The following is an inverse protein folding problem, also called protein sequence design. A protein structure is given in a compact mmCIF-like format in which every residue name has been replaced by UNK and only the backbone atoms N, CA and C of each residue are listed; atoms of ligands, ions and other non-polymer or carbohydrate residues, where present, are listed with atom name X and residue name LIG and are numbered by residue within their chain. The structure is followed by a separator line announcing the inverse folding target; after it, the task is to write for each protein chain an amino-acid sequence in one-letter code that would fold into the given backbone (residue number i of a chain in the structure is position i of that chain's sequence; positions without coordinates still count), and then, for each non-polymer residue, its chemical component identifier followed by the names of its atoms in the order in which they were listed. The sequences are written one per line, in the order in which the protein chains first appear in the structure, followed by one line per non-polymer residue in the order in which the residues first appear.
data_IF_548782567262
#
_entry.id   IF_548782567262
#
_cell.length_a   1.000
_cell.length_b   1.000
_cell.length_c   1.000
_cell.angle_alpha   90.00
_cell.angle_beta   90.00
_cell.angle_gamma   90.00
#
_symmetry.space_group_name_H-M   'P 1'
#
loop_
_entity.id
_entity.type
_entity.pdbx_description
1 polymer ?
#
# COMPACT_ATOMS: atom_id res chain seq x y z
N UNK A 1 -11.34 4.06 -15.25
CA UNK A 1 -10.29 4.51 -14.94
C UNK A 1 -9.27 5.13 -16.27
N UNK A 2 -8.75 6.50 -16.22
CA UNK A 2 -7.91 6.37 -16.85
C UNK A 2 -6.37 6.52 -16.76
N UNK A 3 -5.56 6.26 -17.81
CA UNK A 3 -4.17 6.26 -16.55
C UNK A 3 -3.88 6.72 -15.66
N UNK A 4 -4.11 8.21 -15.80
CA UNK A 4 -3.82 9.52 -15.13
C UNK A 4 -4.34 9.18 -13.91
N UNK A 5 -5.47 9.09 -13.88
CA UNK A 5 -6.52 8.62 -12.67
C UNK A 5 -6.06 7.95 -11.91
N UNK A 6 -5.50 6.73 -12.56
CA UNK A 6 -4.79 5.63 -11.84
C UNK A 6 -3.54 6.01 -10.87
N UNK A 7 -2.66 6.74 -11.56
CA UNK A 7 -1.57 7.18 -11.42
C UNK A 7 -1.73 8.17 -9.73
N UNK A 8 -2.61 9.05 -10.15
CA UNK A 8 -3.08 9.90 -9.01
C UNK A 8 -3.49 9.47 -7.89
N UNK A 9 -4.50 8.29 -8.28
CA UNK A 9 -5.04 7.50 -6.96
C UNK A 9 -3.98 6.61 -5.99
N UNK A 10 -3.11 6.11 -6.68
CA UNK A 10 -2.08 5.55 -6.41
C UNK A 10 -0.95 6.24 -5.77
N UNK A 11 -0.78 7.07 -6.15
CA UNK A 11 0.51 8.08 -5.54
C UNK A 11 -0.11 8.68 -4.21
N UNK A 12 -1.20 9.14 -4.76
CA UNK A 12 -2.11 10.35 -3.44
C UNK A 12 -2.32 9.20 -1.94
N UNK A 13 -2.68 7.79 -2.38
CA UNK A 13 -3.01 6.81 -1.42
C UNK A 13 -1.75 6.05 -0.64
N UNK A 14 -0.83 6.65 -1.25
CA UNK A 14 0.60 5.82 -0.59
C UNK A 14 1.23 6.93 0.02
N UNK A 15 1.34 8.22 -0.65
CA UNK A 15 1.52 9.24 0.75
C UNK A 15 0.84 9.35 1.24
N UNK A 16 -0.63 9.16 1.71
CA UNK A 16 -1.49 8.90 3.03
C UNK A 16 -0.99 8.01 3.95
N UNK A 17 -0.84 6.93 2.97
CA UNK A 17 -0.14 5.68 4.18
C UNK A 17 1.17 5.94 4.91
N UNK A 18 2.10 6.94 4.23
CA UNK A 18 3.26 6.86 4.50
C UNK A 18 3.17 8.21 5.75
N UNK A 19 2.21 8.83 5.57
CA UNK A 19 1.43 9.93 6.50
C UNK A 19 1.73 9.37 7.80
N UNK A 20 0.38 8.36 7.81
CA UNK A 20 -0.14 7.73 8.69
C UNK A 20 0.96 6.85 9.84
N UNK A 21 1.64 6.06 8.65
CA UNK A 21 2.84 5.04 9.19
C UNK A 21 3.71 6.17 10.54
N UNK A 22 3.92 7.18 9.18
CA UNK A 22 4.83 8.42 10.18
C UNK A 22 4.28 8.47 11.67
N UNK A 23 2.78 8.96 12.34
CA UNK A 23 2.41 9.08 12.79
C UNK A 23 2.15 7.89 13.96
N UNK A 24 1.70 7.19 13.25
CA UNK A 24 1.82 5.77 14.20
C UNK A 24 3.61 5.45 14.61
N UNK A 25 4.33 5.82 14.15
CA UNK A 25 6.04 5.50 14.36
C UNK A 25 6.19 6.45 15.92
N UNK A 26 5.63 7.60 15.37
CA UNK A 26 5.84 8.65 16.63
C UNK A 26 4.82 8.78 17.71
N UNK A 27 3.59 8.31 17.83
CA UNK A 27 2.89 7.48 18.53
C UNK A 27 3.44 6.27 19.67
N UNK A 28 4.22 5.45 19.01
CA UNK A 28 4.67 4.30 19.18
C UNK A 28 5.74 4.47 20.18
N UNK A 29 6.90 5.37 19.88
CA UNK A 29 7.49 5.90 20.15
C UNK A 29 7.46 6.66 21.13
N UNK A 30 6.32 7.63 21.40
CA UNK A 30 5.97 8.75 22.92
C UNK A 30 5.12 7.21 24.00
N UNK A 31 4.03 6.60 23.52
CA UNK A 31 3.88 5.43 23.98
C UNK A 31 4.35 4.97 24.93
N UNK A 32 5.42 3.73 24.44
CA UNK A 32 6.33 3.00 24.48
C UNK A 32 7.35 3.67 25.82
N UNK A 33 7.64 5.17 26.04
CA UNK A 33 8.08 6.09 27.03
C UNK A 33 7.58 6.33 28.28
N UNK A 34 6.19 6.80 27.68
CA UNK A 34 5.17 7.44 28.86
C UNK A 34 4.18 6.35 29.57
N UNK A 35 3.71 5.47 28.75
CA UNK A 35 2.81 4.61 28.95
C UNK A 35 3.24 2.78 29.26
N UNK A 36 4.32 2.74 29.04
CA UNK A 36 4.66 1.28 29.31
C UNK A 36 4.17 0.69 28.65
N UNK A 37 3.72 0.48 27.22
CA UNK A 37 3.70 -0.11 26.19
C UNK A 37 4.31 -1.31 25.72
N UNK A 38 3.95 -2.53 25.86
CA UNK A 38 4.68 -3.62 26.02
C UNK A 38 5.60 -3.41 25.15
N UNK A 39 7.05 -4.05 25.74
CA UNK A 39 7.77 -3.51 24.38
C UNK A 39 7.92 -4.38 23.43
N UNK A 40 7.64 -5.26 23.17
CA UNK A 40 7.44 -6.37 22.46
C UNK A 40 6.49 -5.67 21.18
N UNK A 41 4.93 -5.19 21.53
CA UNK A 41 4.12 -5.13 20.80
C UNK A 41 4.58 -2.99 20.10
N UNK A 42 5.53 -2.50 20.96
CA UNK A 42 5.49 -1.00 20.40
C UNK A 42 6.60 -1.53 19.14
N UNK A 43 7.96 -2.20 19.74
CA UNK A 43 8.82 -3.01 18.25
C UNK A 43 8.31 -3.35 17.51
N UNK A 44 6.70 -4.31 17.87
CA UNK A 44 6.44 -4.90 16.44
C UNK A 44 5.75 -3.71 15.50
N UNK A 45 5.00 -2.93 16.11
CA UNK A 45 4.37 -1.49 15.68
C UNK A 45 4.97 -0.64 14.56
N UNK A 46 6.44 -0.49 15.35
CA UNK A 46 7.39 0.52 14.74
C UNK A 46 7.52 -0.36 13.21
N UNK A 47 8.55 -1.30 13.96
CA UNK A 47 8.57 -2.63 12.65
C UNK A 47 7.69 -2.31 11.17
N UNK A 48 6.25 -2.39 11.68
CA UNK A 48 5.37 -2.47 10.66
C UNK A 48 5.22 -1.43 9.57
N UNK A 49 5.17 -0.39 10.45
CA UNK A 49 5.07 1.20 9.97
C UNK A 49 6.24 1.69 9.34
N UNK A 50 7.51 1.08 9.79
CA UNK A 50 8.43 1.23 8.75
C UNK A 50 8.76 0.48 7.12
N UNK A 51 7.66 -0.55 7.33
CA UNK A 51 7.68 -1.58 6.00
C UNK A 51 6.49 -0.72 5.31
N UNK A 52 5.14 -0.56 5.90
CA UNK A 52 4.47 1.00 5.24
C UNK A 52 5.29 1.88 4.55
N UNK A 53 6.05 2.20 5.49
CA UNK A 53 6.99 3.73 4.46
C UNK A 53 7.80 2.99 3.04
N UNK A 54 8.37 2.27 3.44
CA UNK A 54 9.15 1.53 2.45
C UNK A 54 8.27 0.81 0.91
N UNK A 55 7.22 0.25 1.71
CA UNK A 55 6.20 -0.46 0.54
C UNK A 55 5.48 0.85 -0.17
N UNK A 56 5.18 2.05 0.77
CA UNK A 56 4.85 3.21 -0.14
C UNK A 56 5.52 3.75 -0.93
N UNK A 57 6.79 3.95 -0.71
CA UNK A 57 7.41 4.88 -1.23
C UNK A 57 7.59 4.08 -2.59
N UNK A 58 8.02 2.62 -2.69
CA UNK A 58 8.03 1.94 -4.01
C UNK A 58 7.13 1.93 -4.48
N UNK A 59 6.00 1.90 -4.45
CA UNK A 59 4.53 2.24 -5.18
C UNK A 59 4.83 3.19 -6.11
N UNK A 60 4.94 4.56 -4.96
CA UNK A 60 5.25 6.12 -5.83
C UNK A 60 6.30 5.89 -7.04
N UNK A 61 7.52 5.39 -6.51
CA UNK A 61 8.50 5.20 -7.15
C UNK A 61 7.95 4.79 -8.64
N UNK A 62 7.47 3.72 -8.38
CA UNK A 62 7.10 2.77 -9.74
C UNK A 62 5.63 2.94 -10.57
N UNK A 63 4.98 3.82 -10.03
CA UNK A 63 3.50 4.79 -10.23
C UNK A 63 4.22 5.91 -11.15
N UNK A 64 5.11 6.68 -10.49
CA UNK A 64 5.99 7.69 -11.43
C UNK A 64 6.23 7.37 -12.46
N UNK A 65 7.20 6.32 -12.68
CA UNK A 65 7.69 6.04 -13.57
C UNK A 65 7.30 5.41 -14.85
N UNK A 66 5.93 5.08 -14.79
CA UNK A 66 5.06 4.98 -15.93
C UNK A 66 5.06 6.25 -16.45
N UNK A 67 4.41 7.46 -15.52
CA UNK A 67 4.78 8.85 -16.51
C UNK A 67 5.48 9.11 -17.46
N UNK A 68 6.66 8.65 -17.05
CA UNK A 68 7.63 9.00 -17.93
C UNK A 68 7.94 8.33 -19.42
N UNK A 69 7.09 7.02 -19.39
CA UNK A 69 7.06 5.89 -20.57
C UNK A 69 6.41 6.53 -21.47
N UNK A 70 6.56 6.74 -22.72
CA UNK A 70 5.70 7.54 -24.22
C UNK A 70 5.00 6.57 -24.25
N UNK A 71 3.83 6.74 -24.55
CA UNK A 71 2.51 5.94 -24.88
C UNK A 71 2.90 5.10 -26.22
N UNK A 72 4.02 5.22 -26.87
CA UNK A 72 4.22 4.37 -27.71
C UNK A 72 4.91 3.27 -27.51
N UNK A 73 5.11 2.66 -26.40
CA UNK A 73 5.47 1.50 -25.85
C UNK A 73 4.25 0.73 -25.13
N UNK A 74 3.48 0.22 -25.62
CA UNK A 74 2.38 -0.22 -24.98
C UNK A 74 2.46 -1.81 -24.34
N UNK A 75 3.58 -1.91 -24.75
CA UNK A 75 3.85 -3.30 -24.10
C UNK A 75 5.28 -2.92 -23.11
N UNK A 76 5.70 -2.03 -22.86
CA UNK A 76 6.24 -1.89 -21.12
C UNK A 76 5.23 -1.28 -20.40
N UNK A 77 4.51 -0.57 -20.62
CA UNK A 77 3.22 -0.36 -19.76
C UNK A 77 2.36 -1.57 -18.96
N UNK A 78 2.28 -2.34 -19.68
CA UNK A 78 2.13 -4.07 -19.18
C UNK A 78 2.58 -4.27 -18.38
N UNK A 79 4.41 -4.65 -18.87
CA UNK A 79 4.98 -4.77 -17.56
C UNK A 79 5.63 -4.34 -16.48
N UNK A 80 5.33 -3.15 -16.35
CA UNK A 80 5.00 -2.05 -15.10
C UNK A 80 3.90 -2.31 -14.03
N UNK A 81 2.78 -2.09 -14.62
CA UNK A 81 1.31 -2.79 -14.04
C UNK A 81 1.33 -4.18 -13.57
N UNK A 82 2.53 -5.20 -14.16
CA UNK A 82 1.84 -6.66 -13.70
C UNK A 82 3.08 -6.48 -12.32
N UNK A 83 4.20 -5.83 -12.74
CA UNK A 83 5.21 -5.72 -11.39
C UNK A 83 3.91 -5.04 -9.87
N UNK A 84 3.33 -3.57 -9.99
CA UNK A 84 2.73 -3.69 -9.14
C UNK A 84 1.50 -4.12 -9.12
N UNK A 85 0.71 -5.47 -9.67
CA UNK A 85 0.04 -6.36 -9.21
C UNK A 85 0.84 -7.25 -8.03
N UNK A 86 2.22 -7.49 -8.70
CA UNK A 86 2.51 -8.87 -7.96
C UNK A 86 3.57 -8.04 -6.77
N UNK A 87 3.54 -7.03 -6.66
CA UNK A 87 4.09 -6.08 -5.16
C UNK A 87 3.02 -6.06 -4.19
N UNK A 88 1.81 -6.24 -4.65
CA UNK A 88 0.73 -5.83 -3.79
C UNK A 88 0.42 -7.93 -2.58
N UNK A 89 1.15 -8.74 -3.89
CA UNK A 89 0.87 -10.33 -2.98
C UNK A 89 1.93 -10.63 -1.90
N UNK A 90 2.72 -9.41 -1.89
CA UNK A 90 3.76 -9.25 -0.11
C UNK A 90 2.75 -8.26 0.87
N UNK A 91 2.51 -7.50 0.42
CA UNK A 91 1.38 -6.60 0.87
C UNK A 91 0.10 -7.53 1.91
N UNK A 92 -0.76 -8.23 1.35
CA UNK A 92 -1.66 -8.84 1.86
C UNK A 92 -1.27 -10.01 3.14
N UNK A 93 -0.06 -9.90 3.49
CA UNK A 93 0.26 -10.91 4.47
C UNK A 93 0.71 -9.72 5.70
N UNK A 94 1.16 -8.96 5.16
CA UNK A 94 1.55 -7.43 6.15
C UNK A 94 -0.03 -6.71 6.69
N UNK A 95 -0.84 -6.91 5.83
CA UNK A 95 -2.16 -6.07 6.37
C UNK A 95 -2.51 -7.23 7.30
N UNK A 96 -2.67 -8.70 6.95
CA UNK A 96 -3.01 -9.61 8.30
C UNK A 96 -2.54 -9.91 9.45
N UNK A 97 -0.99 -9.39 9.22
CA UNK A 97 -0.51 -9.51 10.24
C UNK A 97 -0.69 -8.25 11.67
N UNK A 98 -1.01 -6.60 10.07
CA UNK A 98 -1.31 -6.09 11.23
C UNK A 98 -2.83 -5.90 11.72
N UNK A 99 -3.78 -6.53 11.33
CA UNK A 99 -4.94 -6.41 11.77
C UNK A 99 -4.77 -7.97 13.50
N UNK A 100 -4.48 -8.70 13.18
CA UNK A 100 -4.19 -9.61 14.21
C UNK A 100 -3.23 -8.47 15.55
N UNK A 101 -2.03 -7.77 15.26
CA UNK A 101 -1.52 -6.82 16.31
C UNK A 101 -2.65 -6.05 16.95
N UNK A 102 -3.75 -4.80 16.03
CA UNK A 102 -4.59 -4.66 16.53
C UNK A 102 -5.72 -5.18 17.78
N UNK A 103 -5.90 -6.56 16.99
CA UNK A 103 -6.47 -6.93 18.14
C UNK A 103 -6.35 -7.54 19.61
N UNK A 104 -5.05 -7.67 19.76
CA UNK A 104 -4.39 -7.72 20.81
C UNK A 104 -4.07 -6.68 21.93
N UNK A 105 -3.95 -5.27 21.50
CA UNK A 105 -3.68 -4.32 22.50
C UNK A 105 -4.96 -2.75 22.50
N UNK A 106 -5.29 -2.35 23.52
CA UNK A 106 -6.41 -1.46 23.59
C UNK A 106 -6.24 -0.04 23.61
N UNK A 107 -5.15 0.87 23.01
CA UNK A 107 -4.55 1.79 23.46
C UNK A 107 -5.60 2.39 22.22
N UNK A 108 -6.53 2.86 22.69
CA UNK A 108 -7.32 3.68 21.53
C UNK A 108 -7.17 4.59 20.27
N UNK A 109 -6.32 5.32 20.92
CA UNK A 109 -5.19 6.16 19.65
C UNK A 109 -5.11 5.20 18.91
N UNK A 110 -3.61 4.41 19.21
CA UNK A 110 -3.22 3.96 18.55
C UNK A 110 -3.82 2.64 17.62
N UNK A 111 -4.71 2.14 18.16
CA UNK A 111 -6.22 1.38 17.53
C UNK A 111 -6.83 2.13 16.59
N UNK A 112 -7.37 3.35 16.53
CA UNK A 112 -7.98 4.24 15.56
C UNK A 112 -7.17 4.25 14.55
N UNK A 113 -5.68 4.98 14.69
CA UNK A 113 -4.97 5.35 13.18
C UNK A 113 -4.69 4.34 12.81
N UNK A 114 -4.11 2.74 13.47
CA UNK A 114 -3.71 1.67 12.74
C UNK A 114 -5.32 1.20 11.79
N UNK A 115 -6.48 1.60 12.63
CA UNK A 115 -7.72 0.89 11.64
C UNK A 115 -8.01 2.06 10.55
N UNK A 116 -7.27 2.82 10.64
CA UNK A 116 -7.21 3.66 9.63
C UNK A 116 -5.99 3.41 8.47
N UNK A 117 -4.97 3.12 8.93
CA UNK A 117 -4.07 2.80 8.39
C UNK A 117 -4.16 1.48 7.30
N UNK A 118 -5.14 -0.03 7.76
CA UNK A 118 -5.41 -0.88 7.05
C UNK A 118 -6.92 -0.78 6.26
N UNK A 119 -7.86 0.52 6.64
CA UNK A 119 -8.42 0.65 5.84
C UNK A 119 -7.38 1.60 4.38
N UNK A 120 -6.58 2.59 4.41
CA UNK A 120 -6.09 3.15 3.15
C UNK A 120 -5.22 1.78 2.57
N UNK A 121 -4.55 0.62 3.40
CA UNK A 121 -4.28 -0.16 2.51
C UNK A 121 -4.87 -1.14 1.42
N UNK A 122 -6.19 -1.67 1.96
CA UNK A 122 -6.94 -2.00 1.40
C UNK A 122 -7.88 -1.41 0.16
N UNK A 123 -8.07 0.07 0.37
CA UNK A 123 -8.57 0.49 -0.65
C UNK A 123 -7.24 0.66 -1.74
N UNK A 124 -5.81 0.73 -1.43
CA UNK A 124 -4.48 0.42 -1.93
C UNK A 124 -4.87 -0.60 -3.28
N UNK A 125 -4.76 -1.66 -2.64
CA UNK A 125 -5.04 -2.97 -2.99
C UNK A 125 -6.08 -3.18 -3.88
N UNK A 126 -7.21 -2.60 -3.79
CA UNK A 126 -8.59 -2.86 -4.61
C UNK A 126 -8.33 -2.06 -6.05
N UNK A 127 -7.85 -0.76 -5.74
CA UNK A 127 -7.35 -0.12 -6.77
C UNK A 127 -5.96 -0.89 -7.80
N UNK A 128 -5.30 -1.46 -7.36
CA UNK A 128 -4.36 -2.09 -8.23
C UNK A 128 -5.35 -3.71 -8.73
N UNK A 129 -5.26 -4.63 -8.13
CA UNK A 129 -6.58 -5.31 -8.41
C UNK A 129 -7.41 -4.92 -9.63
N UNK A 130 -8.67 -3.78 -9.34
CA UNK A 130 -9.12 -3.78 -10.12
C UNK A 130 -8.43 -3.25 -11.85
N UNK A 131 -7.22 -2.69 -11.27
CA UNK A 131 -6.70 -2.07 -13.32
C UNK A 131 -5.82 -3.04 -13.51
N UNK A 132 -5.53 -4.29 -12.41
CA UNK A 132 -4.49 -5.41 -12.72
C UNK A 132 -5.60 -6.63 -13.49
N UNK A 133 -6.77 -6.27 -12.92
CA UNK A 133 -7.55 -7.10 -13.78
C UNK A 133 -8.26 -6.41 -15.47
N UNK A 134 -8.51 -5.08 -15.44
CA UNK A 134 -8.30 -4.66 -16.63
C UNK A 134 -7.60 -4.73 -17.17
N UNK A 135 -6.58 -5.05 -17.34
CA UNK A 135 -5.31 -5.20 -17.88
C UNK A 135 -5.31 -6.73 -19.14
N UNK A 136 -5.43 -7.64 -18.39
CA UNK A 136 -5.60 -8.93 -18.09
C UNK A 136 -7.11 -9.58 -19.09
N UNK A 137 -7.92 -8.63 -19.46
CA UNK A 137 -9.19 -8.59 -19.70
C UNK A 137 -9.17 -7.49 -20.97
N UNK A 138 -8.26 -6.80 -20.82
CA UNK A 138 -8.04 -5.70 -22.49
C UNK A 138 -6.98 -6.72 -23.27
N UNK A 139 -6.26 -7.46 -22.89
CA UNK A 139 -5.06 -8.09 -23.84
C UNK A 139 -5.74 -9.45 -24.03
N UNK A 140 -6.85 -10.07 -23.66
CA UNK A 140 -7.67 -11.45 -23.80
C UNK A 140 -8.43 -11.37 -25.21
N UNK A 141 -9.05 -9.33 -25.14
CA UNK A 141 -10.04 -9.10 -26.16
C UNK A 141 -9.41 -8.77 -27.62
N UNK A 142 -8.08 -8.63 -27.28
CA UNK A 142 -7.19 -8.18 -28.58
C UNK A 142 -6.51 -9.10 -29.27
N UNK A 143 -6.63 -10.65 -28.11
CA UNK A 143 -5.75 -11.94 -28.73
C UNK A 143 -6.97 -12.70 -29.33
N UNK A 144 -8.43 -12.60 -28.71
CA UNK A 144 -9.18 -13.36 -29.81
C UNK A 144 -9.72 -12.39 -31.16
N UNK A 145 -8.90 -11.52 -31.67
CA UNK A 145 -9.61 -10.90 -32.70
C UNK A 145 -8.73 -11.16 -34.06
N UNK A 146 -7.35 -12.06 -33.80
CA UNK A 146 -6.67 -12.79 -34.74
C UNK A 146 -7.04 -14.06 -35.10
#
# INVERSE_FOLDING_TARGET
MEADEFQEAVVSLSFLIIIFSFILIVLTVNFTQIFDLEVNFGQELFILSIINCLLSIYFIIETLRIRKLPLSENENISGTKKRESIAVLFFIPHIIYFIIILIRESYQIITIVSSILIFLEFILICIIIKESYNIIIRKKRETGRN
#
